data_IF_843647120344
#
_entry.id   IF_843647120344
#
_cell.length_a   1.000
_cell.length_b   1.000
_cell.length_c   1.000
_cell.angle_alpha   90.00
_cell.angle_beta   90.00
_cell.angle_gamma   90.00
#
_symmetry.space_group_name_H-M   'P 1'
#
loop_
_entity.id
_entity.type
_entity.pdbx_description
1 polymer ?
#
# COMPACT_ATOMS: atom_id res chain seq x y z
N UNK A 1 -44.58 -4.98 0.79
CA UNK A 1 -43.60 -4.04 0.36
C UNK A 1 -44.40 -2.24 0.50
N UNK A 2 -44.18 -0.71 1.17
CA UNK A 2 -45.05 -0.31 0.94
C UNK A 2 -44.25 0.61 -0.53
N UNK A 3 -45.19 0.87 -1.66
CA UNK A 3 -44.94 1.33 -3.01
C UNK A 3 -43.48 1.88 -3.31
N UNK A 4 -43.19 2.91 -2.31
CA UNK A 4 -42.26 4.20 -2.11
C UNK A 4 -40.67 3.05 -1.78
N UNK A 5 -40.64 1.89 -1.13
CA UNK A 5 -39.33 0.92 -1.10
C UNK A 5 -39.22 0.63 -2.02
N UNK A 6 -40.48 -0.32 -3.20
CA UNK A 6 -39.94 -0.58 -4.83
C UNK A 6 -39.35 0.47 -5.24
N UNK A 7 -39.63 1.82 -5.36
CA UNK A 7 -39.13 2.59 -6.65
C UNK A 7 -38.08 2.86 -6.20
N UNK A 8 -37.07 2.85 -4.89
CA UNK A 8 -36.42 3.33 -4.24
C UNK A 8 -35.23 2.23 -4.64
N UNK A 9 -35.56 0.66 -4.46
CA UNK A 9 -34.68 -0.17 -4.98
C UNK A 9 -34.44 -0.45 -6.42
N UNK A 10 -35.19 -0.23 -6.96
CA UNK A 10 -35.04 0.07 -8.72
C UNK A 10 -34.72 1.04 -8.98
N UNK A 11 -34.86 2.26 -8.40
CA UNK A 11 -33.37 3.76 -8.62
C UNK A 11 -32.00 3.39 -7.78
N UNK A 12 -32.06 2.83 -7.11
CA UNK A 12 -30.69 1.88 -6.13
C UNK A 12 -29.95 1.30 -6.87
N UNK A 13 -30.99 -0.13 -7.94
CA UNK A 13 -30.07 -0.66 -8.89
C UNK A 13 -29.61 -0.18 -10.03
N UNK A 14 -30.84 0.58 -10.58
CA UNK A 14 -30.25 1.58 -11.96
C UNK A 14 -28.86 2.25 -11.56
N UNK A 15 -28.99 3.13 -10.61
CA UNK A 15 -27.84 4.03 -10.34
C UNK A 15 -26.73 2.84 -10.11
N UNK A 16 -26.83 1.89 -9.10
CA UNK A 16 -25.36 1.01 -9.29
C UNK A 16 -25.46 0.30 -11.07
N UNK A 17 -26.07 -0.28 -11.51
CA UNK A 17 -25.85 -0.58 -12.89
C UNK A 17 -24.99 0.51 -13.76
N UNK A 18 -25.51 1.76 -13.64
CA UNK A 18 -24.63 2.55 -14.60
C UNK A 18 -23.13 2.68 -13.57
N UNK A 19 -23.39 2.97 -12.31
CA UNK A 19 -21.51 3.52 -11.89
C UNK A 19 -20.58 1.88 -12.25
N UNK A 20 -21.49 1.07 -13.01
CA UNK A 20 -20.46 -0.14 -12.88
C UNK A 20 -19.86 0.47 -14.91
N UNK A 21 -20.38 1.16 -15.42
CA UNK A 21 -19.60 1.40 -16.12
C UNK A 21 -18.50 2.61 -15.81
N UNK A 22 -18.47 3.26 -14.88
CA UNK A 22 -17.17 4.02 -14.40
C UNK A 22 -16.18 2.78 -14.08
N UNK A 23 -14.80 2.86 -14.57
CA UNK A 23 -13.72 1.72 -14.03
C UNK A 23 -12.40 2.82 -13.75
N UNK A 24 -11.81 2.35 -12.89
CA UNK A 24 -10.52 3.31 -13.08
C UNK A 24 -9.55 2.74 -13.78
N UNK A 25 -8.52 3.03 -14.20
CA UNK A 25 -7.06 2.78 -14.67
C UNK A 25 -6.13 2.03 -13.84
N UNK A 26 -6.09 0.80 -14.29
CA UNK A 26 -5.29 0.06 -13.64
C UNK A 26 -3.65 0.03 -13.20
N UNK A 27 -3.38 0.32 -11.97
CA UNK A 27 -2.03 0.47 -11.66
C UNK A 27 -1.33 -1.25 -12.18
N UNK A 28 -0.34 -0.99 -13.35
CA UNK A 28 0.37 -1.77 -14.20
C UNK A 28 1.50 -1.12 -14.94
N UNK A 29 2.03 -0.69 -13.69
CA UNK A 29 4.06 -0.09 -14.44
C UNK A 29 4.77 -0.94 -14.03
N UNK A 30 4.30 -1.78 -13.43
CA UNK A 30 5.50 -3.32 -13.29
C UNK A 30 6.22 -3.00 -12.07
N UNK A 31 6.96 -4.57 -11.98
CA UNK A 31 7.41 -5.01 -10.45
C UNK A 31 9.00 -3.67 -10.90
N UNK A 32 9.81 -3.58 -11.86
CA UNK A 32 10.36 -3.14 -12.04
C UNK A 32 10.56 -1.80 -11.34
N UNK A 33 10.17 -1.18 -10.20
CA UNK A 33 10.05 0.31 -9.69
C UNK A 33 10.41 -0.56 -8.33
N UNK A 34 10.11 -2.12 -7.95
CA UNK A 34 10.20 -2.08 -7.01
C UNK A 34 12.07 -2.23 -6.75
N UNK A 35 12.66 -3.12 -7.76
CA UNK A 35 13.93 -3.29 -7.63
C UNK A 35 14.57 -2.62 -7.02
N UNK A 36 14.79 -1.02 -7.52
CA UNK A 36 15.74 -0.18 -6.72
C UNK A 36 15.85 0.20 -5.36
N UNK A 37 14.40 -0.01 -4.35
CA UNK A 37 14.02 -0.31 -3.15
C UNK A 37 14.59 -1.34 -2.98
N UNK A 38 14.52 -2.38 -3.10
CA UNK A 38 15.11 -3.60 -2.57
C UNK A 38 16.46 -3.67 -2.50
N UNK A 39 16.96 -3.46 -3.30
CA UNK A 39 18.62 -3.21 -3.83
C UNK A 39 19.22 -2.45 -2.88
N UNK A 40 18.77 -1.16 -1.85
CA UNK A 40 19.51 -0.53 -1.58
C UNK A 40 19.08 -0.74 -0.09
N UNK A 41 18.04 -0.93 0.54
CA UNK A 41 17.44 -1.52 2.02
C UNK A 41 17.88 -3.08 1.86
N UNK A 42 18.00 -3.76 1.15
CA UNK A 42 18.47 -4.73 1.45
C UNK A 42 17.80 -6.12 1.84
N UNK A 43 16.36 -6.00 1.97
CA UNK A 43 15.84 -7.16 2.98
C UNK A 43 16.00 -8.31 2.30
N UNK A 44 15.76 -9.21 3.71
CA UNK A 44 15.99 -10.50 3.94
C UNK A 44 14.98 -10.99 3.35
N UNK A 45 15.14 -12.28 2.60
CA UNK A 45 14.41 -13.71 1.55
C UNK A 45 13.22 -13.31 2.59
N UNK A 46 12.49 -13.56 3.35
CA UNK A 46 11.76 -13.30 4.51
C UNK A 46 10.83 -12.01 4.23
N UNK A 47 11.79 -10.55 4.59
CA UNK A 47 11.11 -9.58 4.70
C UNK A 47 10.66 -9.32 3.23
N UNK A 48 11.05 -9.72 2.04
CA UNK A 48 11.23 -9.18 0.80
C UNK A 48 9.57 -10.29 0.24
N UNK A 49 9.34 -11.26 0.77
CA UNK A 49 8.13 -11.75 0.64
C UNK A 49 6.98 -11.49 1.72
N UNK A 50 7.42 -10.69 2.73
CA UNK A 50 6.20 -10.09 3.78
C UNK A 50 5.50 -8.84 2.82
N UNK A 51 6.51 -7.70 2.21
CA UNK A 51 6.47 -7.00 1.15
C UNK A 51 5.73 -7.06 0.29
N UNK A 52 6.25 -7.89 -0.55
CA UNK A 52 5.17 -8.64 -2.24
C UNK A 52 4.01 -8.93 -1.06
N UNK A 53 4.00 -9.35 -0.33
CA UNK A 53 2.69 -9.88 -0.34
C UNK A 53 1.36 -8.95 0.53
N UNK A 54 1.79 -8.57 0.98
CA UNK A 54 1.13 -7.45 2.12
C UNK A 54 1.37 -6.19 2.04
N UNK A 55 2.03 -5.20 1.31
CA UNK A 55 2.59 -4.10 1.20
C UNK A 55 2.67 -3.48 -0.36
N UNK A 56 3.31 -4.02 -1.03
CA UNK A 56 3.19 -3.42 -2.50
C UNK A 56 2.13 -3.56 -3.66
N UNK A 57 1.49 -4.14 -2.96
CA UNK A 57 0.06 -3.94 -4.12
C UNK A 57 -0.42 -3.03 -4.20
N UNK A 58 -0.36 -2.03 -2.95
CA UNK A 58 -1.25 -1.14 -2.64
C UNK A 58 -0.01 0.36 -2.39
N UNK A 59 1.30 0.18 -2.38
CA UNK A 59 2.79 0.51 -2.19
C UNK A 59 3.60 0.62 -2.97
N UNK A 60 3.60 0.04 -4.13
CA UNK A 60 4.07 0.56 -5.62
C UNK A 60 2.76 0.71 -6.70
N UNK A 61 3.68 0.84 -8.13
CA UNK A 61 3.19 1.23 -9.35
C UNK A 61 2.58 0.29 -9.30
N UNK A 62 2.95 -1.35 -9.21
CA UNK A 62 1.97 -2.33 -9.68
C UNK A 62 0.84 -3.35 -8.60
N UNK A 63 -0.36 -3.55 -9.28
CA UNK A 63 -0.87 -3.90 -8.38
C UNK A 63 -1.58 -5.50 -8.75
N UNK A 64 -1.22 -6.74 -7.89
CA UNK A 64 -2.07 -7.71 -8.34
C UNK A 64 -3.65 -7.79 -7.80
N UNK A 65 -4.97 -7.00 -8.96
CA UNK A 65 -6.42 -6.66 -8.91
C UNK A 65 -6.58 -8.11 -8.28
N UNK A 66 -7.37 -7.88 -6.89
CA UNK A 66 -8.20 -9.13 -7.03
C UNK A 66 -9.51 -8.94 -7.61
N UNK A 67 -10.37 -10.13 -7.30
CA UNK A 67 -11.43 -10.33 -8.53
C UNK A 67 -12.50 -9.31 -8.40
N UNK A 68 -12.83 -8.98 -6.88
CA UNK A 68 -13.68 -7.63 -6.78
C UNK A 68 -13.14 -6.32 -7.27
N UNK A 69 -11.87 -6.13 -7.63
CA UNK A 69 -11.10 -4.59 -8.62
C UNK A 69 -12.07 -4.64 -9.64
N UNK A 70 -13.30 -5.46 -10.22
CA UNK A 70 -13.74 -5.10 -11.17
C UNK A 70 -15.19 -4.61 -11.50
N UNK A 71 -15.65 -4.32 -9.91
CA UNK A 71 -17.32 -4.37 -9.51
C UNK A 71 -16.91 -3.26 -8.93
N UNK A 72 -18.11 -2.11 -8.92
CA UNK A 72 -18.45 -1.26 -8.39
C UNK A 72 -19.00 -1.44 -7.33
N UNK A 73 -19.20 -0.45 -6.42
CA UNK A 73 -18.10 0.39 -5.89
C UNK A 73 -16.85 0.12 -5.30
N UNK A 74 -16.68 -1.27 -5.06
CA UNK A 74 -15.27 -1.68 -4.51
C UNK A 74 -14.01 -1.41 -5.89
N UNK A 75 -14.66 -1.54 -7.02
CA UNK A 75 -13.12 -0.98 -7.62
C UNK A 75 -12.75 0.49 -7.65
N UNK A 76 -13.77 1.30 -7.46
CA UNK A 76 -13.88 2.85 -7.13
C UNK A 76 -13.11 3.10 -5.74
N UNK A 77 -13.29 2.43 -4.79
CA UNK A 77 -12.56 2.26 -3.49
C UNK A 77 -11.90 1.89 -3.36
N UNK A 78 -10.99 1.13 -3.76
CA UNK A 78 -9.91 0.06 -3.96
C UNK A 78 -8.56 1.15 -4.72
N UNK A 79 -9.24 1.49 -5.88
CA UNK A 79 -8.18 2.73 -6.43
C UNK A 79 -8.22 4.30 -5.48
N UNK A 80 -8.94 4.29 -4.64
CA UNK A 80 -8.63 5.40 -3.92
C UNK A 80 -8.40 4.97 -2.59
N UNK A 81 -7.91 3.67 -2.45
CA UNK A 81 -6.88 3.48 -1.27
C UNK A 81 -5.32 3.18 -2.17
N UNK A 82 -5.39 2.66 -2.95
CA UNK A 82 -3.91 2.46 -3.93
C UNK A 82 -3.17 3.88 -4.04
N UNK A 83 -4.12 4.89 -4.39
CA UNK A 83 -3.79 6.31 -4.77
C UNK A 83 -3.39 6.65 -3.60
N UNK A 84 -4.27 6.64 -2.20
CA UNK A 84 -3.50 7.16 -1.24
C UNK A 84 -2.43 6.55 -0.71
N UNK A 85 -2.43 5.24 -0.61
CA UNK A 85 -1.09 4.76 -0.15
C UNK A 85 -0.19 4.88 -1.23
N UNK A 86 -0.02 4.90 -1.91
CA UNK A 86 1.24 5.64 -2.77
C UNK A 86 1.55 7.08 -2.54
N UNK A 87 0.60 7.69 -2.06
CA UNK A 87 0.67 9.44 -1.98
C UNK A 87 1.47 9.22 -0.34
N UNK A 88 1.36 8.19 0.91
CA UNK A 88 2.11 8.20 1.37
C UNK A 88 2.87 7.39 1.92
N UNK A 89 3.43 6.63 1.07
CA UNK A 89 4.60 5.46 1.04
C UNK A 89 4.49 4.70 -0.25
N UNK A 90 5.28 5.27 -1.60
CA UNK A 90 5.49 4.39 -2.60
C UNK A 90 6.69 4.22 -3.12
N UNK A 91 7.45 2.87 -3.30
CA UNK A 91 8.46 2.40 -3.22
C UNK A 91 8.93 2.21 -4.84
N UNK A 92 8.60 2.06 -5.46
CA UNK A 92 8.31 2.36 -6.81
C UNK A 92 9.08 3.68 -7.53
N UNK A 93 9.22 4.92 -6.39
CA UNK A 93 9.91 6.36 -6.70
C UNK A 93 10.90 6.60 -6.00
N UNK A 94 11.33 5.17 -5.37
CA UNK A 94 12.18 5.43 -3.84
C UNK A 94 13.84 6.34 -4.65
N UNK A 95 14.22 6.15 -6.32
CA UNK A 95 15.38 6.93 -5.99
C UNK A 95 15.17 7.97 -6.61
N UNK A 96 13.67 8.89 -6.59
CA UNK A 96 13.78 9.94 -6.52
C UNK A 96 13.78 10.83 -5.05
N UNK A 97 13.55 9.57 -4.09
CA UNK A 97 13.58 10.42 -2.85
C UNK A 97 15.25 10.78 -2.40
N UNK A 98 15.08 11.98 -1.39
CA UNK A 98 16.30 12.73 -0.53
C UNK A 98 16.58 11.41 0.43
N UNK A 99 17.39 11.48 1.13
CA UNK A 99 18.04 10.54 2.31
C UNK A 99 17.28 10.65 3.25
N UNK A 100 17.05 12.19 3.25
CA UNK A 100 16.38 12.58 4.54
C UNK A 100 14.84 11.68 4.17
N UNK A 101 14.27 11.77 2.70
CA UNK A 101 12.58 11.78 2.91
C UNK A 101 12.64 9.81 2.67
N UNK A 102 13.64 9.32 2.41
CA UNK A 102 13.57 7.71 2.60
C UNK A 102 13.87 7.61 4.27
N UNK A 103 14.88 8.36 4.97
CA UNK A 103 14.22 8.02 6.62
C UNK A 103 12.45 8.41 7.21
N UNK A 104 12.47 9.15 6.48
CA UNK A 104 11.22 9.54 7.11
C UNK A 104 10.23 8.45 6.64
N UNK A 105 10.37 8.56 5.12
CA UNK A 105 9.26 6.96 4.54
C UNK A 105 9.44 5.64 5.45
N UNK A 106 10.46 4.99 5.79
CA UNK A 106 10.63 3.94 6.73
C UNK A 106 10.16 4.19 8.15
N UNK A 107 10.52 5.31 8.90
CA UNK A 107 9.78 5.96 10.13
C UNK A 107 8.10 5.62 10.24
N UNK A 108 7.40 6.83 9.44
CA UNK A 108 6.18 6.28 9.03
C UNK A 108 5.79 4.71 8.51
N UNK A 109 6.16 3.52 7.89
CA UNK A 109 6.43 2.60 7.87
C UNK A 109 5.85 2.02 9.26
N UNK A 110 7.34 1.93 10.03
CA UNK A 110 7.29 1.53 11.62
C UNK A 110 6.31 1.94 12.56
N UNK A 111 5.84 3.53 12.65
CA UNK A 111 4.89 4.00 13.05
C UNK A 111 3.19 3.28 12.86
N UNK A 112 2.81 3.34 11.76
CA UNK A 112 1.54 3.08 11.34
C UNK A 112 1.60 0.90 11.23
N UNK A 113 2.66 0.53 11.22
CA UNK A 113 2.84 -0.75 11.75
C UNK A 113 2.51 -1.27 13.11
N UNK A 114 3.25 -0.58 13.84
CA UNK A 114 3.58 -0.79 15.10
C UNK A 114 1.89 0.29 16.18
N UNK A 115 1.15 0.67 15.48
CA UNK A 115 0.34 1.30 16.30
C UNK A 115 -0.97 0.37 15.43
N UNK A 116 -0.73 -0.93 14.56
CA UNK A 116 -1.49 -1.72 13.98
C UNK A 116 -2.59 -0.89 13.37
N UNK A 117 -2.41 0.28 12.57
CA UNK A 117 -2.93 0.45 11.15
C UNK A 117 -2.88 0.27 10.14
N UNK A 118 -1.68 0.20 9.73
CA UNK A 118 -1.01 -0.96 8.78
C UNK A 118 -1.48 -2.44 8.97
N UNK A 119 -1.40 -3.65 7.84
CA UNK A 119 -2.61 -3.04 7.36
C UNK A 119 -3.99 -2.79 7.54
N UNK A 120 -4.53 -1.92 6.98
CA UNK A 120 -6.30 -1.39 7.17
C UNK A 120 -6.59 -2.50 7.65
N UNK A 121 -8.12 -2.40 8.60
CA UNK A 121 -8.54 -3.49 8.83
C UNK A 121 -9.29 -3.75 7.91
N UNK A 122 -10.35 -2.65 6.89
CA UNK A 122 -11.04 -3.45 5.75
C UNK A 122 -10.25 -4.12 4.74
N UNK A 123 -9.09 -4.31 4.70
CA UNK A 123 -7.57 -5.16 4.07
C UNK A 123 -7.72 -6.59 4.55
N UNK A 124 -7.40 -6.88 6.19
CA UNK A 124 -7.45 -7.51 6.95
C UNK A 124 -8.82 -8.70 7.27
N UNK A 125 -9.78 -8.30 6.81
CA UNK A 125 -11.31 -8.96 6.94
C UNK A 125 -11.38 -9.79 5.60
N UNK A 126 -10.57 -9.40 4.63
CA UNK A 126 -10.34 -10.07 3.08
C UNK A 126 -9.13 -11.06 2.96
N UNK A 127 -7.78 -9.77 3.25
CA UNK A 127 -6.68 -10.90 2.95
C UNK A 127 -5.86 -11.44 3.70
N UNK A 128 -6.11 -11.26 5.47
CA UNK A 128 -5.83 -11.63 6.73
C UNK A 128 -4.57 -10.35 6.97
N UNK A 129 -4.41 -10.42 8.11
CA UNK A 129 -3.57 -9.74 8.61
C UNK A 129 -1.75 -10.08 8.83
N UNK A 130 -0.29 -9.36 9.33
CA UNK A 130 0.38 -9.77 9.54
C UNK A 130 0.61 -10.54 10.85
N UNK A 131 1.32 -11.71 10.84
CA UNK A 131 1.45 -12.01 11.68
C UNK A 131 2.13 -11.54 12.75
N UNK A 132 2.51 -11.96 13.79
CA UNK A 132 3.02 -11.09 15.15
C UNK A 132 4.80 -11.26 14.60
N UNK A 133 5.17 -12.78 14.05
CA UNK A 133 6.55 -13.15 13.61
C UNK A 133 6.76 -11.73 12.31
N UNK A 134 6.05 -12.05 11.56
CA UNK A 134 6.52 -11.06 10.42
C UNK A 134 6.23 -9.23 10.86
N UNK A 135 4.96 -9.15 11.08
CA UNK A 135 5.43 -7.82 12.17
C UNK A 135 7.01 -7.50 12.60
N UNK A 136 6.98 -8.49 13.60
CA UNK A 136 8.27 -8.32 13.85
C UNK A 136 9.94 -7.98 13.16
N UNK A 137 10.28 -8.82 12.13
CA UNK A 137 10.70 -9.37 11.03
C UNK A 137 10.71 -7.74 10.33
N UNK A 138 9.85 -7.32 9.84
CA UNK A 138 9.54 -6.23 8.88
C UNK A 138 9.84 -4.95 10.16
N UNK A 139 9.09 -4.66 11.06
CA UNK A 139 10.07 -3.52 12.15
C UNK A 139 11.53 -3.76 12.35
N UNK A 140 12.64 -4.69 12.72
CA UNK A 140 13.13 -5.44 12.97
C UNK A 140 14.14 -4.39 11.76
N UNK A 141 13.70 -4.97 11.04
CA UNK A 141 14.57 -4.84 9.15
C UNK A 141 14.59 -3.24 8.44
N UNK A 142 13.05 -2.92 9.03
CA UNK A 142 12.55 -1.19 8.54
C UNK A 142 13.54 -0.26 9.65
N UNK A 143 14.47 -0.49 10.23
CA UNK A 143 15.01 0.35 11.56
C UNK A 143 15.84 0.53 11.56
N UNK A 144 16.42 -1.15 11.01
CA UNK A 144 18.00 -1.41 10.62
C UNK A 144 18.40 -0.55 9.12
N UNK A 145 17.09 -0.64 8.21
CA UNK A 145 17.32 0.24 6.58
C UNK A 145 17.47 1.49 6.85
N UNK A 146 17.10 2.20 8.37
CA UNK A 146 16.88 3.60 8.89
C UNK A 146 18.02 3.67 9.15
N UNK A 147 19.44 3.34 9.17
CA UNK A 147 20.39 3.42 10.11
C UNK A 147 21.19 4.26 8.84
N UNK A 148 21.24 3.47 7.83
CA UNK A 148 21.62 3.80 6.59
C UNK A 148 21.91 5.39 5.95
N UNK A 149 20.51 5.58 6.06
CA UNK A 149 20.20 7.04 5.49
C UNK A 149 20.64 8.21 6.84
N UNK A 150 20.41 7.80 8.48
CA UNK A 150 21.12 8.26 9.17
C UNK A 150 22.30 8.78 9.60
N UNK A 151 22.80 7.74 9.14
CA UNK A 151 24.66 8.05 8.99
C UNK A 151 25.08 8.91 7.62
N UNK A 152 24.32 8.63 6.15
CA UNK A 152 24.49 9.61 5.42
C UNK A 152 24.18 10.91 5.64
N UNK A 153 23.00 11.01 6.45
CA UNK A 153 22.69 12.81 6.90
C UNK A 153 23.37 13.03 7.69
N UNK A 154 24.21 12.21 8.85
CA UNK A 154 25.22 13.01 10.00
C UNK A 154 26.71 13.52 8.88
N UNK A 155 27.04 12.63 7.77
CA UNK A 155 28.29 12.60 7.48
C UNK A 155 28.17 13.96 6.44
N UNK A 156 26.72 14.13 5.69
CA UNK A 156 26.48 15.33 4.76
C UNK A 156 26.03 16.69 5.64
N UNK A 157 25.94 16.82 7.43
CA UNK A 157 26.07 17.87 7.52
C UNK A 157 27.03 18.34 8.34
N UNK A 158 28.51 17.45 8.15
CA UNK A 158 29.76 18.08 8.39
C UNK A 158 29.79 17.86 9.44
N UNK A 159 29.38 17.12 10.94
CA UNK A 159 30.28 16.76 12.15
C UNK A 159 31.20 15.45 12.07
#
# INVERSE_FOLDING_TARGET
>A
MKKFVRYFLILALLALVILQFVRPEKNQGGYEGVIPFENETKPSVAVAEILKTNCYDCHSNQTQYPWYAEIAPFSLWLDDHIEHGKGHFNVSEWNTYSAKKKDHKLEELIEMVEEGEMPLDSYTWLHGDLSSEDTKLLLQWAGLARLQYKDQLEVSTGK
#
